data_IF_519335661923
#
_entry.id   IF_519335661923
#
_cell.length_a   1.000
_cell.length_b   1.000
_cell.length_c   1.000
_cell.angle_alpha   90.00
_cell.angle_beta   90.00
_cell.angle_gamma   90.00
#
_symmetry.space_group_name_H-M   'P 1'
#
loop_
_entity.id
_entity.type
_entity.pdbx_description
1 polymer ?
#
# COMPACT_ATOMS: atom_id res chain seq x y z
N UNK A 1 -23.60 3.23 -1.11
CA UNK A 1 -23.03 3.36 -2.29
C UNK A 1 -21.50 4.30 -1.88
N UNK A 2 -20.66 3.93 -2.50
CA UNK A 2 -19.45 4.65 -2.44
C UNK A 2 -19.06 5.88 -3.13
N UNK A 3 -18.64 6.90 -2.90
CA UNK A 3 -18.33 8.21 -3.63
C UNK A 3 -16.99 7.76 -4.91
N UNK A 4 -17.22 8.69 -6.13
CA UNK A 4 -16.12 8.33 -6.84
C UNK A 4 -15.01 8.56 -6.12
N UNK A 5 -14.42 9.68 -4.92
CA UNK A 5 -13.51 9.82 -4.60
C UNK A 5 -12.61 8.66 -3.77
N UNK A 6 -13.70 7.56 -3.39
CA UNK A 6 -13.79 6.48 -2.83
C UNK A 6 -13.00 5.41 -3.22
N UNK A 7 -12.80 5.51 -4.17
CA UNK A 7 -12.71 4.19 -5.29
C UNK A 7 -11.31 4.87 -5.78
N UNK A 8 -10.15 3.89 -5.39
CA UNK A 8 -8.80 4.24 -6.36
C UNK A 8 -8.44 4.46 -7.81
N UNK A 9 -7.51 5.50 -8.11
CA UNK A 9 -7.56 5.45 -9.81
C UNK A 9 -6.77 4.26 -9.98
N UNK A 10 -5.55 3.96 -9.64
CA UNK A 10 -4.28 3.33 -9.68
C UNK A 10 -4.15 2.21 -8.60
N UNK A 11 -3.66 0.88 -8.73
CA UNK A 11 -3.24 -0.05 -7.98
C UNK A 11 -1.99 -0.75 -8.58
N UNK A 12 -1.29 -1.22 -7.88
CA UNK A 12 -0.20 -1.97 -7.86
C UNK A 12 0.07 -3.74 -7.23
N UNK A 13 -0.10 -4.42 -8.10
CA UNK A 13 0.30 -5.88 -7.51
C UNK A 13 1.21 -6.16 -6.75
N UNK A 14 1.56 -6.32 -5.81
CA UNK A 14 2.39 -6.80 -5.04
C UNK A 14 2.72 -8.81 -5.07
N UNK A 15 3.80 -8.92 -5.48
CA UNK A 15 4.02 -10.56 -5.15
C UNK A 15 4.52 -10.89 -4.37
N UNK A 16 4.96 -10.39 -3.17
CA UNK A 16 5.55 -10.45 -1.92
C UNK A 16 4.19 -10.29 -0.89
N UNK A 17 3.55 -10.93 -0.18
CA UNK A 17 2.71 -10.95 0.97
C UNK A 17 3.73 -10.23 2.35
N UNK A 18 2.55 -9.65 2.49
CA UNK A 18 3.28 -8.48 4.02
C UNK A 18 3.92 -9.75 5.22
N UNK A 19 4.88 -9.52 5.67
CA UNK A 19 5.25 -10.54 6.97
C UNK A 19 4.92 -9.35 8.47
N UNK A 20 4.69 -9.84 9.99
CA UNK A 20 5.49 -8.85 10.93
C UNK A 20 6.67 -8.67 10.89
N UNK A 21 7.46 -9.68 10.27
CA UNK A 21 8.95 -9.74 10.48
C UNK A 21 9.71 -8.48 9.52
N UNK A 22 8.68 -8.30 8.12
CA UNK A 22 9.16 -7.31 7.23
C UNK A 22 8.66 -6.11 7.87
N UNK A 23 8.19 -6.48 9.03
CA UNK A 23 7.86 -4.17 9.99
C UNK A 23 6.45 -3.58 8.79
N UNK A 24 5.82 -4.68 7.91
CA UNK A 24 4.87 -4.09 7.00
C UNK A 24 3.43 -4.21 7.70
N UNK A 25 3.04 -5.18 8.95
CA UNK A 25 2.05 -5.35 9.55
C UNK A 25 2.02 -5.65 10.86
N UNK A 26 1.31 -5.53 11.48
CA UNK A 26 1.57 -6.07 13.05
C UNK A 26 1.69 -7.88 13.33
N UNK A 27 1.60 -8.19 14.46
CA UNK A 27 1.66 -9.32 14.98
C UNK A 27 -0.05 -9.61 14.63
N UNK A 28 -1.49 -9.66 14.30
CA UNK A 28 -2.61 -9.59 14.47
C UNK A 28 -2.51 -8.98 12.90
N UNK A 29 -1.91 -9.23 12.05
CA UNK A 29 -1.98 -8.57 10.23
C UNK A 29 -2.19 -7.55 10.10
N UNK A 30 -2.66 -6.02 11.49
CA UNK A 30 -2.90 -5.12 10.74
C UNK A 30 -2.16 -4.22 10.22
N UNK A 31 -2.18 -3.30 8.93
CA UNK A 31 -1.12 -2.36 8.35
C UNK A 31 -0.57 -1.72 9.57
N UNK A 32 0.53 -1.91 9.00
CA UNK A 32 1.37 -0.45 9.18
C UNK A 32 1.74 0.85 8.21
N UNK A 33 0.84 1.67 8.41
CA UNK A 33 0.14 2.09 7.40
C UNK A 33 1.50 2.97 6.84
N UNK A 34 2.51 3.76 7.72
CA UNK A 34 3.68 4.60 7.35
C UNK A 34 5.01 3.68 6.81
N UNK A 35 5.13 2.23 7.12
CA UNK A 35 6.23 1.51 6.42
C UNK A 35 5.58 1.00 5.38
N UNK A 36 4.17 0.21 5.07
CA UNK A 36 3.67 0.08 3.99
C UNK A 36 4.00 1.18 2.91
N UNK A 37 3.81 2.83 3.28
CA UNK A 37 4.30 3.93 2.24
C UNK A 37 5.24 3.92 2.14
N UNK A 38 6.34 4.19 3.01
CA UNK A 38 7.72 4.75 2.34
C UNK A 38 8.47 3.58 1.96
N UNK A 39 7.71 2.02 2.04
CA UNK A 39 7.84 0.95 1.34
C UNK A 39 7.63 0.92 -0.40
N UNK A 40 6.56 1.71 -0.39
CA UNK A 40 6.08 1.81 -1.80
C UNK A 40 6.15 2.60 -2.45
N UNK A 41 6.54 3.92 -1.70
CA UNK A 41 6.53 5.23 -2.10
C UNK A 41 7.03 5.99 -3.59
N UNK A 42 7.59 5.12 -3.97
CA UNK A 42 8.47 5.47 -5.22
C UNK A 42 7.22 4.86 -6.37
N UNK A 43 6.78 3.49 -6.41
CA UNK A 43 5.73 3.07 -7.22
C UNK A 43 4.42 3.72 -7.23
N UNK A 44 3.93 4.26 -6.02
CA UNK A 44 3.03 5.16 -6.09
C UNK A 44 3.16 6.79 -7.18
N UNK A 45 4.50 6.82 -6.35
CA UNK A 45 4.98 7.95 -7.32
C UNK A 45 5.07 7.74 -8.59
N UNK A 46 5.93 6.66 -9.28
CA UNK A 46 5.27 6.04 -10.67
C UNK A 46 4.10 6.13 -10.81
N UNK A 47 3.09 5.46 -10.53
CA UNK A 47 1.58 5.55 -10.86
C UNK A 47 1.28 6.71 -11.32
N UNK A 48 1.44 7.55 -10.70
CA UNK A 48 1.00 9.07 -10.56
C UNK A 48 1.85 10.03 -11.26
N UNK A 49 3.02 9.51 -11.66
CA UNK A 49 3.92 10.16 -12.66
C UNK A 49 3.14 10.85 -13.87
N UNK A 50 2.14 11.64 -14.30
CA UNK A 50 1.49 12.30 -15.33
C UNK A 50 2.13 13.86 -15.47
#
# INVERSE_FOLDING_TARGET
>A
HLQRFEIPGAVKLCAEQWSPDMGLVTAAFKLKRKAVQERYQHEINRMYAS
#
